data_IF_382888387624
#
_entry.id   IF_382888387624
#
_cell.length_a   1.000
_cell.length_b   1.000
_cell.length_c   1.000
_cell.angle_alpha   90.00
_cell.angle_beta   90.00
_cell.angle_gamma   90.00
#
_symmetry.space_group_name_H-M   'P 1'
#
loop_
_entity.id
_entity.type
_entity.pdbx_description
1 polymer ?
#
# COMPACT_ATOMS: atom_id res chain seq x y z
N UNK A 1 -39.98 -19.23 15.90
CA UNK A 1 -38.60 -19.17 15.68
C UNK A 1 -37.34 -19.16 16.54
N UNK A 2 -36.10 -19.61 16.37
CA UNK A 2 -35.46 -19.62 17.54
C UNK A 2 -34.57 -18.49 17.58
N UNK A 3 -34.68 -18.27 18.84
CA UNK A 3 -33.77 -16.75 18.97
C UNK A 3 -32.28 -17.08 18.90
N UNK A 4 -31.68 -15.62 18.26
CA UNK A 4 -30.62 -15.80 17.27
C UNK A 4 -29.34 -16.06 18.92
N UNK A 5 -28.90 -17.43 18.62
CA UNK A 5 -27.78 -17.62 20.03
C UNK A 5 -26.91 -16.72 20.42
N UNK A 6 -26.78 -16.41 21.60
CA UNK A 6 -26.42 -15.45 22.35
C UNK A 6 -24.81 -15.17 21.47
N UNK A 7 -24.41 -14.08 20.34
CA UNK A 7 -22.89 -14.42 20.22
C UNK A 7 -21.72 -13.88 21.30
N UNK A 8 -21.15 -14.82 21.46
CA UNK A 8 -20.38 -14.57 23.07
C UNK A 8 -19.46 -13.34 22.52
N UNK A 9 -19.14 -12.43 23.39
CA UNK A 9 -17.89 -11.40 23.06
C UNK A 9 -18.63 -9.81 22.01
N UNK A 10 -19.93 -9.80 21.84
CA UNK A 10 -20.27 -8.32 21.08
C UNK A 10 -20.88 -7.17 22.13
N UNK A 11 -21.09 -6.09 21.83
CA UNK A 11 -21.57 -4.84 22.65
C UNK A 11 -23.14 -5.48 22.74
N UNK A 12 -23.33 -4.83 24.19
CA UNK A 12 -24.82 -4.89 24.37
C UNK A 12 -25.67 -3.88 23.65
N UNK A 13 -26.54 -4.88 23.31
CA UNK A 13 -27.53 -4.64 22.16
C UNK A 13 -27.51 -4.33 20.80
N UNK A 14 -25.89 -4.96 20.46
CA UNK A 14 -25.61 -4.72 19.20
C UNK A 14 -26.07 -6.09 18.09
N UNK A 15 -26.56 -5.73 17.14
CA UNK A 15 -27.20 -6.35 16.47
C UNK A 15 -26.66 -6.80 14.91
N UNK A 16 -26.29 -8.33 14.69
CA UNK A 16 -25.68 -8.48 13.81
C UNK A 16 -26.91 -8.88 12.72
N UNK A 17 -26.71 -8.08 11.12
CA UNK A 17 -27.90 -8.15 10.04
C UNK A 17 -27.20 -9.60 9.33
N UNK A 18 -28.74 -9.91 8.80
CA UNK A 18 -28.29 -10.79 7.58
C UNK A 18 -27.76 -10.89 6.66
N UNK A 19 -27.69 -9.10 5.94
CA UNK A 19 -27.13 -8.89 4.96
C UNK A 19 -26.11 -7.51 5.59
N UNK A 20 -24.85 -7.37 5.33
CA UNK A 20 -24.01 -6.04 5.22
C UNK A 20 -24.49 -4.90 4.40
N UNK A 21 -24.92 -3.89 5.60
CA UNK A 21 -24.82 -2.51 4.78
C UNK A 21 -24.59 -1.50 5.36
N UNK A 22 -23.19 -0.73 4.36
CA UNK A 22 -22.35 -0.02 4.65
C UNK A 22 -22.83 0.94 5.54
N UNK A 23 -22.39 1.93 6.77
CA UNK A 23 -22.95 2.68 7.12
C UNK A 23 -21.83 3.35 7.56
N UNK A 24 -21.98 4.87 7.82
CA UNK A 24 -20.58 5.94 7.99
C UNK A 24 -19.71 5.38 8.95
N UNK A 25 -18.65 4.95 8.69
CA UNK A 25 -17.63 4.53 9.48
C UNK A 25 -16.83 5.60 10.64
N UNK A 26 -17.64 6.90 10.28
CA UNK A 26 -16.63 7.84 11.39
C UNK A 26 -15.08 7.97 11.17
N UNK A 27 -14.77 8.79 12.12
CA UNK A 27 -13.51 9.32 12.33
C UNK A 27 -12.48 9.19 11.18
N UNK A 28 -11.26 10.19 11.35
CA UNK A 28 -10.25 10.36 10.50
C UNK A 28 -10.72 9.67 8.98
N UNK A 29 -10.28 8.73 8.94
CA UNK A 29 -10.77 7.70 7.78
C UNK A 29 -12.18 7.13 7.09
N UNK A 30 -13.17 7.32 7.96
CA UNK A 30 -14.46 7.22 7.48
C UNK A 30 -14.95 7.97 6.33
N UNK A 31 -14.38 8.87 6.20
CA UNK A 31 -14.99 9.55 4.34
C UNK A 31 -14.17 8.36 3.51
N UNK A 32 -12.76 8.33 3.73
CA UNK A 32 -11.61 7.64 2.65
C UNK A 32 -12.26 6.02 2.35
N UNK A 33 -12.97 5.25 3.79
CA UNK A 33 -13.05 3.74 3.78
C UNK A 33 -14.43 3.66 3.35
N UNK A 34 -14.28 2.51 2.32
CA UNK A 34 -15.55 2.60 1.33
C UNK A 34 -15.41 1.51 0.95
N UNK A 35 -17.17 0.17 0.90
CA UNK A 35 -16.90 -1.14 0.38
C UNK A 35 -16.77 -1.34 -0.74
N UNK A 36 -16.53 -0.61 -1.91
CA UNK A 36 -15.85 -0.22 -2.72
C UNK A 36 -15.00 0.28 -3.42
N UNK A 37 -14.58 -0.33 -4.38
CA UNK A 37 -12.77 0.07 -4.94
C UNK A 37 -13.37 1.19 -6.20
N UNK A 38 -11.88 1.23 -6.98
CA UNK A 38 -11.93 2.20 -8.27
C UNK A 38 -11.78 3.66 -8.17
N UNK A 39 -12.04 3.81 -9.52
CA UNK A 39 -11.62 5.66 -9.90
C UNK A 39 -12.85 6.73 -8.85
N UNK A 40 -12.48 7.66 -8.18
CA UNK A 40 -13.87 8.90 -7.61
C UNK A 40 -13.45 9.93 -8.33
N UNK A 41 -12.00 10.27 -8.93
CA UNK A 41 -11.89 11.71 -9.72
C UNK A 41 -10.89 11.55 -11.10
N UNK A 42 -11.65 12.45 -12.35
CA UNK A 42 -10.41 12.13 -12.89
C UNK A 42 -9.41 12.99 -13.26
N UNK A 43 -8.06 12.89 -13.03
CA UNK A 43 -7.01 13.57 -12.70
C UNK A 43 -5.63 12.60 -12.90
N UNK A 44 -4.91 13.11 -14.11
CA UNK A 44 -3.68 12.09 -14.68
C UNK A 44 -2.81 12.33 -13.60
N UNK A 45 -1.80 11.66 -13.97
CA UNK A 45 -0.34 11.58 -12.82
C UNK A 45 0.46 11.79 -13.03
N UNK A 46 1.25 13.18 -12.74
CA UNK A 46 2.70 13.84 -13.06
C UNK A 46 3.53 12.70 -13.39
N UNK A 47 4.69 12.98 -14.35
CA UNK A 47 5.53 11.95 -14.98
C UNK A 47 6.57 13.40 -15.21
N UNK A 48 7.58 12.81 -14.85
CA UNK A 48 9.02 14.02 -14.96
C UNK A 48 10.07 12.93 -15.77
N UNK A 49 11.58 13.24 -15.92
CA UNK A 49 12.51 13.30 -16.60
C UNK A 49 13.30 11.76 -16.38
N UNK A 50 12.72 11.36 -15.41
CA UNK A 50 13.60 9.84 -14.47
C UNK A 50 13.10 8.73 -15.14
N UNK A 51 13.82 7.65 -15.37
CA UNK A 51 12.77 6.09 -16.03
C UNK A 51 12.23 5.73 -14.51
N UNK A 52 12.36 5.86 -13.40
CA UNK A 52 11.58 5.80 -12.45
C UNK A 52 10.60 6.68 -11.65
N UNK A 53 9.24 6.23 -11.97
CA UNK A 53 8.33 7.13 -11.33
C UNK A 53 7.83 6.43 -9.34
N UNK A 54 7.99 7.37 -8.62
CA UNK A 54 7.16 6.85 -7.76
C UNK A 54 5.88 7.71 -6.93
N UNK A 55 4.90 7.09 -7.09
CA UNK A 55 3.58 7.86 -6.44
C UNK A 55 3.38 7.43 -4.73
N UNK A 56 3.98 8.08 -3.82
CA UNK A 56 3.86 7.55 -2.54
C UNK A 56 3.70 8.57 -1.56
N UNK A 57 3.34 8.37 -0.15
CA UNK A 57 3.75 9.31 0.70
C UNK A 57 4.43 8.94 1.92
N UNK A 58 5.08 9.58 2.72
CA UNK A 58 5.94 9.64 4.27
C UNK A 58 5.55 8.54 5.28
N UNK A 59 5.08 7.17 4.80
CA UNK A 59 4.39 6.63 5.83
C UNK A 59 5.35 5.16 5.83
N UNK A 60 5.60 3.96 6.85
CA UNK A 60 6.06 3.09 7.02
C UNK A 60 6.16 2.59 5.39
N UNK A 61 4.82 1.88 4.72
CA UNK A 61 5.36 1.54 3.35
C UNK A 61 5.71 1.75 2.15
N UNK A 62 5.50 3.61 2.44
CA UNK A 62 6.44 4.74 1.54
C UNK A 62 8.06 4.69 0.94
N UNK A 63 8.36 4.60 2.79
CA UNK A 63 9.95 4.87 3.16
C UNK A 63 10.49 3.63 2.86
N UNK A 64 10.25 2.32 2.41
CA UNK A 64 10.77 1.05 2.34
C UNK A 64 11.25 1.63 0.95
N UNK A 65 10.46 2.12 -0.08
CA UNK A 65 10.75 2.57 -1.57
C UNK A 65 11.60 3.05 -1.27
N UNK A 66 11.62 4.04 -1.19
CA UNK A 66 12.27 5.83 -1.29
C UNK A 66 13.74 4.90 -0.36
N UNK A 67 13.78 4.23 0.68
CA UNK A 67 15.36 4.06 1.38
C UNK A 67 16.00 3.10 -0.24
N UNK A 68 15.20 2.08 -0.88
CA UNK A 68 15.88 1.29 -1.76
C UNK A 68 16.43 2.30 -2.88
N UNK A 69 15.61 3.42 -3.08
CA UNK A 69 16.14 4.14 -4.43
C UNK A 69 16.79 4.95 -3.93
N UNK A 70 17.20 5.40 -3.07
CA UNK A 70 18.53 6.45 -2.14
C UNK A 70 19.67 4.87 -2.48
N UNK A 71 19.59 4.03 -1.85
CA UNK A 71 20.63 2.99 -1.74
C UNK A 71 21.14 2.99 -2.84
N UNK A 72 20.10 2.78 -3.84
CA UNK A 72 20.47 2.72 -5.55
C UNK A 72 21.00 3.88 -6.28
N UNK A 73 20.78 5.06 -5.87
CA UNK A 73 20.74 5.93 -6.09
C UNK A 73 22.25 6.48 -5.82
N UNK A 74 23.12 6.26 -4.94
CA UNK A 74 24.18 6.51 -3.57
C UNK A 74 25.23 5.64 -4.73
N UNK A 75 24.66 3.82 -5.17
CA UNK A 75 25.35 2.77 -5.54
C UNK A 75 25.53 2.69 -7.30
N UNK A 76 24.51 3.13 -7.76
CA UNK A 76 24.48 2.90 -9.13
C UNK A 76 23.83 4.19 -10.45
N UNK A 77 23.85 5.35 -8.97
CA UNK A 77 23.70 6.94 -10.24
C UNK A 77 21.84 6.68 -10.52
N UNK A 78 21.21 5.76 -9.63
CA UNK A 78 19.34 5.67 -10.48
C UNK A 78 18.95 6.48 -9.68
N UNK A 79 18.50 7.50 -10.87
CA UNK A 79 17.53 8.41 -10.55
C UNK A 79 15.91 8.33 -10.80
N UNK A 80 15.28 8.64 -10.46
CA UNK A 80 13.53 9.28 -9.84
C UNK A 80 12.81 9.99 -9.70
N UNK A 81 11.71 10.25 -9.67
CA UNK A 81 11.07 11.42 -9.38
C UNK A 81 9.99 10.69 -8.92
N UNK A 82 9.88 11.17 -7.55
CA UNK A 82 8.76 11.03 -6.12
C UNK A 82 7.95 11.99 -6.16
N UNK A 83 6.49 11.61 -5.95
CA UNK A 83 5.40 12.32 -6.53
C UNK A 83 4.50 12.05 -4.76
N UNK A 84 4.06 13.20 -4.61
CA UNK A 84 3.71 13.25 -3.24
C UNK A 84 1.79 12.82 -3.60
N UNK A 85 1.18 11.58 -3.04
CA UNK A 85 -0.08 11.76 -2.73
C UNK A 85 -0.85 11.46 -1.72
N UNK A 86 -0.92 12.40 -1.19
CA UNK A 86 -2.12 12.56 -0.33
C UNK A 86 -3.23 12.02 -0.15
N UNK A 87 -2.87 10.85 1.03
CA UNK A 87 -4.30 9.72 0.96
C UNK A 87 -5.61 10.73 1.79
N UNK A 88 -5.16 11.66 2.52
CA UNK A 88 -6.31 11.93 3.22
C UNK A 88 -7.10 13.11 2.32
N UNK A 89 -6.56 13.67 1.38
CA UNK A 89 -7.09 14.21 0.07
C UNK A 89 -7.93 13.07 -0.76
N UNK A 90 -7.60 12.17 -0.60
CA UNK A 90 -8.43 10.85 -1.62
C UNK A 90 -7.44 10.71 -2.92
N UNK A 91 -6.52 11.13 -3.11
CA UNK A 91 -5.73 11.34 -4.81
C UNK A 91 -5.32 9.54 -4.82
N UNK A 92 -5.48 8.70 -3.76
CA UNK A 92 -5.47 7.32 -4.10
C UNK A 92 -6.58 6.88 -5.10
N UNK A 93 -7.51 7.71 -5.29
CA UNK A 93 -8.64 7.29 -5.54
C UNK A 93 -8.63 8.43 -7.55
N UNK A 94 -7.87 8.53 -7.74
CA UNK A 94 -7.63 9.48 -8.90
C UNK A 94 -7.89 8.32 -9.99
N UNK A 95 -8.22 8.76 -11.30
CA UNK A 95 -7.68 7.79 -12.77
C UNK A 95 -6.45 7.13 -13.08
N UNK A 96 -5.45 8.01 -12.86
CA UNK A 96 -3.94 8.25 -13.04
C UNK A 96 -3.44 7.36 -11.61
N UNK A 97 -3.49 7.52 -10.68
CA UNK A 97 -3.58 6.51 -9.57
C UNK A 97 -4.11 5.29 -9.70
N UNK A 98 -5.24 4.93 -9.61
CA UNK A 98 -6.07 3.49 -9.82
C UNK A 98 -5.52 2.87 -11.32
N UNK A 99 -5.13 3.41 -12.03
CA UNK A 99 -4.35 2.84 -13.32
C UNK A 99 -2.71 2.52 -13.06
N UNK A 100 -2.20 3.18 -12.46
CA UNK A 100 -1.15 2.40 -11.77
C UNK A 100 -0.61 1.28 -10.57
N UNK A 101 -2.29 1.66 -9.35
CA UNK A 101 -2.55 0.27 -8.39
C UNK A 101 -3.72 0.33 -8.49
N UNK A 102 -4.81 -0.73 -8.64
CA UNK A 102 -5.72 -0.61 -8.58
C UNK A 102 -6.57 -1.25 -7.19
N UNK A 103 -5.85 -1.03 -6.26
CA UNK A 103 -5.87 -1.27 -5.02
C UNK A 103 -6.32 0.07 -4.45
N UNK A 104 -5.87 1.05 -4.98
CA UNK A 104 -5.82 2.71 -4.31
C UNK A 104 -4.78 2.46 -3.33
N UNK A 105 -3.37 2.25 -3.28
CA UNK A 105 -2.72 2.34 -2.18
C UNK A 105 -1.65 2.64 -2.30
N UNK A 106 -0.43 3.30 -1.49
CA UNK A 106 1.15 3.77 -2.09
C UNK A 106 1.64 2.77 -1.34
N UNK A 107 3.09 2.46 -1.50
CA UNK A 107 3.42 2.69 -2.51
C UNK A 107 3.14 2.62 -3.89
N UNK A 108 2.98 3.33 -5.12
CA UNK A 108 2.84 2.82 -6.31
C UNK A 108 4.13 3.17 -7.22
N UNK A 109 4.93 2.60 -8.01
CA UNK A 109 5.99 2.93 -8.44
C UNK A 109 5.68 2.67 -10.34
N UNK A 110 6.15 3.25 -11.38
CA UNK A 110 6.22 2.78 -12.56
C UNK A 110 7.47 3.31 -13.45
N UNK A 111 7.62 1.64 -13.80
CA UNK A 111 8.90 2.14 -14.34
C UNK A 111 9.07 2.09 -16.08
N UNK A 112 9.85 3.23 -16.36
CA UNK A 112 9.21 4.18 -17.95
C UNK A 112 10.91 3.54 -18.59
N UNK A 113 11.95 3.23 -17.73
CA UNK A 113 12.94 2.23 -18.89
C UNK A 113 12.35 0.93 -19.47
N UNK A 114 11.42 0.34 -19.56
CA UNK A 114 10.68 -0.62 -20.07
C UNK A 114 9.02 -0.21 -20.93
N UNK A 115 9.39 -1.03 -22.20
CA UNK A 115 8.58 -0.59 -23.16
C UNK A 115 7.19 -1.87 -23.56
N UNK A 116 5.85 -1.82 -22.94
CA UNK A 116 5.57 -0.33 -22.29
C UNK A 116 6.32 -0.38 -21.25
N UNK A 117 5.75 0.83 -20.51
CA UNK A 117 6.47 1.23 -19.02
C UNK A 117 5.47 0.37 -18.12
N UNK A 118 5.97 -0.04 -17.14
CA UNK A 118 6.07 -1.45 -16.28
C UNK A 118 5.54 -0.45 -15.20
N UNK A 119 3.74 -1.41 -14.71
CA UNK A 119 3.10 -0.40 -13.40
C UNK A 119 3.82 -1.52 -12.15
N UNK A 120 4.46 -1.50 -10.98
CA UNK A 120 4.19 -1.91 -9.90
C UNK A 120 3.77 -1.70 -8.45
N UNK A 121 2.96 -2.65 -8.36
CA UNK A 121 2.84 -1.92 -6.85
C UNK A 121 2.49 -2.95 -5.70
N UNK A 122 2.61 -3.49 -4.31
CA UNK A 122 2.74 -3.18 -3.54
C UNK A 122 4.12 -3.14 -2.82
N UNK A 123 4.55 -2.56 -1.20
CA UNK A 123 5.53 -2.09 -1.33
C UNK A 123 6.69 -3.24 -1.24
N UNK A 124 6.53 -4.41 -0.59
CA UNK A 124 7.46 -5.63 -0.81
C UNK A 124 7.40 -5.98 -2.22
N UNK A 125 6.63 -5.86 -3.33
CA UNK A 125 7.00 -6.37 -4.27
C UNK A 125 7.92 -5.15 -5.56
N UNK A 126 7.48 -4.28 -4.75
CA UNK A 126 8.59 -2.70 -5.67
C UNK A 126 9.70 -3.24 -5.14
N UNK A 127 10.27 -3.47 -4.20
CA UNK A 127 11.26 -3.88 -2.97
C UNK A 127 11.86 -5.00 -3.65
N UNK A 128 11.37 -6.19 -4.53
CA UNK A 128 11.84 -7.38 -4.95
C UNK A 128 11.81 -6.93 -6.33
N UNK A 129 11.26 -6.36 -7.09
CA UNK A 129 11.54 -6.01 -8.61
C UNK A 129 12.57 -4.87 -8.36
N UNK A 130 13.09 -3.95 -7.98
CA UNK A 130 14.27 -3.42 -7.53
C UNK A 130 15.33 -3.65 -7.79
N UNK A 131 15.45 -4.91 -6.88
CA UNK A 131 16.61 -5.73 -6.28
C UNK A 131 16.94 -6.85 -7.29
N UNK A 132 16.00 -7.23 -8.20
CA UNK A 132 16.05 -8.32 -9.13
C UNK A 132 16.51 -7.50 -10.64
N UNK A 133 15.89 -6.09 -10.46
CA UNK A 133 16.31 -5.39 -11.80
C UNK A 133 17.93 -5.08 -11.85
N UNK A 134 18.23 -4.26 -10.34
CA UNK A 134 19.55 -3.88 -10.52
C UNK A 134 20.70 -5.20 -9.52
N UNK A 135 20.36 -6.78 -9.58
CA UNK A 135 21.01 -7.34 -9.40
C UNK A 135 21.47 -7.02 -7.82
N UNK A 136 21.05 -6.48 -6.53
CA UNK A 136 21.59 -6.11 -5.95
C UNK A 136 20.76 -6.30 -4.24
N UNK A 137 20.94 -6.22 -3.21
CA UNK A 137 20.11 -6.29 -1.72
C UNK A 137 19.40 -7.67 -1.85
N UNK A 138 19.19 -8.83 -2.21
CA UNK A 138 19.22 -9.59 -2.10
C UNK A 138 19.79 -11.08 -2.64
N UNK A 139 20.37 -11.84 -1.88
CA UNK A 139 21.02 -12.74 -2.34
C UNK A 139 20.62 -13.56 -3.70
N UNK A 140 21.69 -14.11 -4.12
CA UNK A 140 21.85 -14.69 -5.84
C UNK A 140 21.36 -15.98 -5.45
N UNK A 141 22.31 -16.76 -4.87
CA UNK A 141 21.94 -18.19 -4.06
C UNK A 141 20.80 -18.59 -3.68
N UNK A 142 20.04 -19.72 -4.31
CA UNK A 142 18.90 -20.32 -3.60
C UNK A 142 18.22 -19.89 -1.84
N UNK A 143 19.69 -20.41 -1.59
CA UNK A 143 19.39 -20.74 0.36
C UNK A 143 19.26 -19.18 0.81
N UNK A 144 20.10 -18.20 0.64
CA UNK A 144 20.04 -16.40 0.88
C UNK A 144 18.89 -16.09 0.59
N UNK A 145 18.36 -16.27 -1.07
CA UNK A 145 17.33 -15.80 -1.49
C UNK A 145 16.40 -16.23 -0.57
N UNK A 146 16.12 -17.52 -0.45
CA UNK A 146 14.79 -18.29 0.58
C UNK A 146 14.56 -17.52 1.55
N UNK A 147 15.72 -17.55 2.31
CA UNK A 147 15.51 -16.63 3.25
C UNK A 147 15.46 -15.21 3.51
N UNK A 148 16.01 -14.68 2.75
CA UNK A 148 15.67 -13.26 2.70
C UNK A 148 14.40 -13.03 2.05
N UNK A 149 13.30 -13.98 1.40
CA UNK A 149 12.30 -13.90 0.93
C UNK A 149 11.27 -14.37 2.02
N UNK A 150 11.23 -15.36 3.25
CA UNK A 150 11.09 -15.21 4.55
C UNK A 150 10.40 -14.28 5.42
N UNK A 151 11.77 -13.64 5.16
CA UNK A 151 11.56 -12.68 6.27
C UNK A 151 10.72 -11.59 5.51
N UNK A 152 11.14 -11.12 4.10
CA UNK A 152 9.94 -9.85 3.83
C UNK A 152 8.50 -10.26 3.66
N UNK A 153 8.21 -11.45 2.89
CA UNK A 153 6.45 -12.15 3.50
C UNK A 153 6.86 -12.18 4.56
N UNK A 154 6.82 -12.21 5.70
CA UNK A 154 6.81 -12.17 7.27
C UNK A 154 6.26 -10.98 7.53
N UNK A 155 7.27 -9.79 7.10
CA UNK A 155 6.66 -8.46 7.06
C UNK A 155 5.82 -8.02 6.31
N UNK A 156 5.62 -8.29 5.19
CA UNK A 156 4.28 -8.21 4.23
C UNK A 156 2.63 -8.65 5.18
N UNK A 157 2.92 -9.66 5.83
CA UNK A 157 1.72 -10.75 6.21
C UNK A 157 1.27 -9.52 7.60
N UNK A 158 2.51 -9.84 8.36
CA UNK A 158 2.51 -8.94 9.95
C UNK A 158 2.17 -7.70 9.72
N UNK A 159 2.64 -6.61 9.00
CA UNK A 159 2.66 -5.26 8.86
C UNK A 159 0.96 -4.75 8.59
N UNK A 160 0.24 -5.25 8.30
CA UNK A 160 -1.07 -4.77 8.24
C UNK A 160 -2.18 -5.36 9.74
N UNK A 161 -1.25 -6.32 10.76
CA UNK A 161 -2.11 -6.31 11.96
C UNK A 161 -1.33 -5.55 12.66
N UNK A 162 -0.44 -4.51 12.43
CA UNK A 162 0.53 -3.42 13.64
C UNK A 162 0.08 -2.50 13.17
N UNK A 163 -0.34 -2.31 11.67
CA UNK A 163 -0.79 -0.73 11.08
C UNK A 163 -2.36 -0.75 11.41
N UNK A 164 -2.88 -1.98 10.32
CA UNK A 164 -4.80 -1.80 10.34
C UNK A 164 -5.22 -2.45 11.63
N UNK A 165 -4.70 -3.20 12.44
CA UNK A 165 -5.31 -3.38 13.96
C UNK A 165 -4.59 -2.67 14.48
N UNK A 166 -3.56 -2.86 15.38
CA UNK A 166 -2.82 -2.11 16.46
C UNK A 166 -3.70 -0.54 16.64
N UNK A 167 -2.35 -0.22 15.75
CA UNK A 167 -2.08 0.99 15.11
C UNK A 167 -3.65 1.92 14.79
N UNK A 168 -4.68 1.45 14.29
CA UNK A 168 -5.40 2.02 13.85
C UNK A 168 -6.71 2.15 15.36
N UNK A 169 -7.08 1.05 16.04
CA UNK A 169 -7.40 1.31 17.15
C UNK A 169 -6.78 2.05 18.64
N UNK A 170 -5.08 1.97 18.46
CA UNK A 170 -4.97 2.66 19.71
C UNK A 170 -5.21 3.86 19.41
N UNK A 171 -4.50 4.32 18.04
CA UNK A 171 -4.05 6.10 18.03
C UNK A 171 -5.72 6.84 17.40
N UNK A 172 -6.38 5.92 17.08
CA UNK A 172 -8.30 6.64 16.53
C UNK A 172 -9.23 7.03 17.42
N UNK A 173 -8.69 6.24 18.72
CA UNK A 173 -9.49 6.10 20.03
C UNK A 173 -9.53 7.24 21.03
N UNK A 174 -8.24 7.68 20.83
CA UNK A 174 -7.92 9.03 21.16
C UNK A 174 -7.96 10.29 21.07
N UNK A 175 -9.03 10.65 20.06
CA UNK A 175 -9.28 11.99 19.83
C UNK A 175 -11.07 12.23 19.52
#
# INVERSE_FOLDING_TARGET
MAAPAETPGLPEGYKVHAVYEFQDLGGKMGAMNRPAAGVRSEEALPVGEHPYQLHSLGTPNGHKVTMLLEELAELKGVEYDAWNVDIFQLKQFTSGFVEINPNSKIPAFTDRSESPPLRVFESGNILLYLADKHKMFIPQDIRGRTECLNWLFWQMGSAPMIGGGFGHFYCSSSA
#
